data_IF_998628080610
#
_entry.id   IF_998628080610
#
_cell.length_a   1.000
_cell.length_b   1.000
_cell.length_c   1.000
_cell.angle_alpha   90.00
_cell.angle_beta   90.00
_cell.angle_gamma   90.00
#
_symmetry.space_group_name_H-M   'P 1'
#
loop_
_entity.id
_entity.type
_entity.pdbx_description
1 polymer ?
#
# COMPACT_ATOMS: atom_id res chain seq x y z
N UNK A 1 -7.81 -21.62 2.47
CA UNK A 1 -6.54 -21.11 2.24
C UNK A 1 -6.24 -19.49 2.29
N UNK A 2 -5.49 -19.39 2.83
CA UNK A 2 -5.25 -17.71 3.23
C UNK A 2 -3.89 -17.59 2.43
N UNK A 3 -4.00 -16.52 1.60
CA UNK A 3 -2.73 -15.77 1.54
C UNK A 3 -2.64 -14.63 1.54
N UNK A 4 -1.53 -14.28 1.83
CA UNK A 4 -0.99 -13.00 2.27
C UNK A 4 -1.34 -11.93 1.74
N UNK A 5 -1.67 -10.42 2.37
CA UNK A 5 -1.94 -9.36 1.56
C UNK A 5 -0.82 -9.47 0.62
N UNK A 6 -1.37 -8.85 -0.81
CA UNK A 6 -0.23 -8.53 -1.51
C UNK A 6 -0.68 -7.18 -2.19
N UNK A 7 0.84 -6.21 -3.05
CA UNK A 7 0.01 -5.54 -3.97
C UNK A 7 -0.73 -6.23 -5.14
N UNK A 8 -0.24 -7.32 -5.37
CA UNK A 8 -1.01 -8.12 -6.74
C UNK A 8 -2.57 -8.65 -6.48
N UNK A 9 -2.01 -9.14 -4.94
CA UNK A 9 -3.89 -9.16 -4.64
C UNK A 9 -4.66 -7.67 -4.03
N UNK A 10 -4.35 -6.56 -4.26
CA UNK A 10 -5.11 -5.54 -4.33
C UNK A 10 -5.19 -5.44 -5.51
N UNK A 11 -4.29 -5.44 -6.46
CA UNK A 11 -4.33 -4.99 -7.90
C UNK A 11 -5.47 -5.55 -8.31
N UNK A 12 -5.79 -6.84 -8.28
CA UNK A 12 -6.51 -7.63 -9.09
C UNK A 12 -8.38 -7.25 -8.08
N UNK A 13 -7.84 -7.02 -7.18
CA UNK A 13 -9.54 -6.95 -6.63
C UNK A 13 -9.78 -5.44 -6.65
N UNK A 14 -8.77 -4.59 -7.04
CA UNK A 14 -9.49 -3.87 -7.45
C UNK A 14 -10.02 -3.34 -8.69
N UNK A 15 -9.42 -4.02 -9.73
CA UNK A 15 -9.80 -3.98 -11.46
C UNK A 15 -9.45 -2.80 -11.83
N UNK A 16 -8.30 -1.87 -11.41
CA UNK A 16 -7.96 -0.22 -12.12
C UNK A 16 -7.96 -0.31 -13.11
N UNK A 17 -7.13 0.68 -13.28
CA UNK A 17 -6.60 0.63 -14.60
C UNK A 17 -5.60 0.05 -15.13
N UNK A 18 -4.53 -0.09 -15.73
CA UNK A 18 -3.24 -1.01 -16.12
C UNK A 18 -2.20 -0.24 -15.60
N UNK A 19 -1.42 -1.31 -14.67
CA UNK A 19 -0.14 -0.92 -14.39
C UNK A 19 0.41 -2.22 -15.02
N UNK A 20 1.58 -1.99 -15.96
CA UNK A 20 2.94 -2.67 -16.12
C UNK A 20 3.06 -3.59 -15.12
N UNK A 21 4.16 -4.53 -15.34
CA UNK A 21 4.37 -5.83 -14.79
C UNK A 21 5.78 -5.16 -13.89
N UNK A 22 6.18 -4.31 -15.01
CA UNK A 22 7.34 -3.86 -14.18
C UNK A 22 7.03 -2.99 -13.09
N UNK A 23 6.22 -1.66 -13.16
CA UNK A 23 5.79 -0.52 -12.08
C UNK A 23 4.98 -1.28 -11.15
N UNK A 24 4.42 -2.43 -11.16
CA UNK A 24 3.89 -3.76 -10.72
C UNK A 24 5.10 -4.06 -9.44
N UNK A 25 6.17 -4.07 -9.73
CA UNK A 25 6.83 -4.86 -9.49
C UNK A 25 7.81 -3.68 -8.38
N UNK A 26 7.87 -2.79 -8.32
CA UNK A 26 8.39 -1.24 -8.65
C UNK A 26 7.35 -1.27 -6.58
N UNK A 27 5.82 -1.69 -7.29
CA UNK A 27 5.06 -1.08 -5.92
C UNK A 27 5.39 -2.12 -5.32
N UNK A 28 5.16 -3.34 -5.59
CA UNK A 28 5.35 -4.14 -4.59
C UNK A 28 7.12 -4.27 -3.47
N UNK A 29 7.83 -3.69 -4.15
CA UNK A 29 9.21 -3.59 -3.32
C UNK A 29 9.13 -2.62 -2.53
N UNK A 30 8.37 -1.20 -3.00
CA UNK A 30 7.94 0.19 -1.81
C UNK A 30 7.08 -0.12 -0.99
N UNK A 31 6.16 -1.23 -1.42
CA UNK A 31 5.18 -1.65 -0.02
C UNK A 31 5.63 -2.44 0.74
N UNK A 32 6.47 -3.37 0.97
CA UNK A 32 7.55 -4.28 1.85
C UNK A 32 8.42 -3.63 2.46
N UNK A 33 8.99 -2.41 1.55
CA UNK A 33 10.38 -1.82 2.35
C UNK A 33 9.81 -0.94 3.54
N UNK A 34 8.20 -0.29 2.66
CA UNK A 34 7.60 0.60 3.94
C UNK A 34 7.02 -0.45 4.77
N UNK A 35 6.24 -1.40 4.95
CA UNK A 35 6.23 -2.57 5.87
C UNK A 35 7.12 -2.86 6.68
N UNK A 36 8.07 -2.76 6.17
CA UNK A 36 9.68 -3.23 6.81
C UNK A 36 9.98 -2.14 7.68
N UNK A 37 10.11 -0.77 7.25
CA UNK A 37 10.68 0.35 7.83
C UNK A 37 9.48 0.84 9.07
N UNK A 38 8.56 0.88 8.89
CA UNK A 38 7.48 1.05 9.95
C UNK A 38 7.04 -0.03 10.84
N UNK A 39 7.66 -1.16 10.50
CA UNK A 39 7.34 -2.37 11.57
C UNK A 39 5.52 -2.92 11.68
N UNK A 40 5.31 -2.98 10.34
CA UNK A 40 3.96 -3.01 10.03
C UNK A 40 4.06 -4.74 10.32
N UNK A 41 3.02 -5.16 10.96
CA UNK A 41 2.96 -6.34 11.45
C UNK A 41 2.08 -7.08 10.58
N UNK A 42 2.73 -8.52 9.88
CA UNK A 42 2.38 -9.28 8.73
C UNK A 42 0.53 -9.29 9.02
N UNK A 43 0.16 -9.47 10.10
CA UNK A 43 -1.27 -9.72 10.43
C UNK A 43 -1.81 -8.40 10.85
N UNK A 44 -1.25 -7.48 10.33
CA UNK A 44 -2.18 -6.19 10.23
C UNK A 44 -2.83 -5.69 9.18
N UNK A 45 -3.63 -6.47 8.81
CA UNK A 45 -4.34 -6.93 7.14
C UNK A 45 -5.10 -5.69 6.46
N UNK A 46 -5.90 -4.74 7.71
CA UNK A 46 -6.53 -3.30 7.17
C UNK A 46 -5.24 -2.48 6.80
N UNK A 47 -4.13 -2.20 7.80
CA UNK A 47 -3.44 -1.50 7.54
C UNK A 47 -2.58 -1.88 6.30
N UNK A 48 -2.08 -2.99 6.15
CA UNK A 48 -1.86 -3.25 4.82
C UNK A 48 -2.26 -3.20 3.47
N UNK A 49 -3.51 -3.86 3.54
CA UNK A 49 -4.94 -3.55 2.80
C UNK A 49 -4.20 -1.93 1.81
N UNK A 50 -5.06 -0.95 3.15
CA UNK A 50 -5.03 0.54 2.91
C UNK A 50 -3.73 1.17 2.61
N UNK A 51 -2.43 0.79 2.68
CA UNK A 51 -1.56 0.74 2.14
C UNK A 51 -1.21 0.34 0.25
N UNK A 52 -1.31 -0.78 0.40
CA UNK A 52 -1.35 -1.25 -1.19
C UNK A 52 -2.35 -0.82 -1.72
N UNK A 53 -3.71 -0.27 -1.61
CA UNK A 53 -4.99 0.38 -1.95
C UNK A 53 -3.95 2.07 -2.45
N UNK A 54 -3.42 2.50 -1.33
CA UNK A 54 -3.05 3.44 -1.74
C UNK A 54 -1.88 3.72 -2.75
N UNK A 55 -0.77 2.95 -2.99
CA UNK A 55 0.49 2.89 -3.70
C UNK A 55 -0.13 2.34 -5.05
N UNK A 56 -1.12 1.61 -4.94
CA UNK A 56 -1.94 1.07 -6.25
C UNK A 56 -2.34 2.78 -7.47
N UNK A 57 -2.93 3.32 -6.34
CA UNK A 57 -3.99 4.62 -6.88
C UNK A 57 -2.66 5.56 -6.79
N UNK A 58 -1.95 6.07 -6.61
CA UNK A 58 -0.26 6.61 -6.74
C UNK A 58 0.18 6.32 -8.23
N UNK A 59 0.40 4.97 -7.67
CA UNK A 59 1.21 4.45 -9.94
C UNK A 59 0.41 4.51 -10.28
N UNK A 60 -0.26 4.41 -10.74
CA UNK A 60 -0.99 4.81 -12.10
C UNK A 60 -0.83 6.36 -12.23
N UNK A 61 -0.27 7.85 -11.74
CA UNK A 61 0.04 8.79 -12.01
C UNK A 61 1.28 9.54 -11.64
N UNK A 62 1.57 8.66 -10.34
CA UNK A 62 3.27 9.09 -9.92
C UNK A 62 4.41 8.49 -10.40
N UNK A 63 5.01 8.85 -10.90
CA UNK A 63 6.34 8.26 -11.49
C UNK A 63 7.17 7.89 -10.84
N UNK A 64 7.86 8.92 -9.83
CA UNK A 64 8.91 9.26 -8.74
C UNK A 64 8.48 8.26 -7.49
N UNK A 65 9.48 7.45 -7.72
CA UNK A 65 9.75 5.95 -6.60
C UNK A 65 9.57 6.84 -5.25
N UNK A 66 10.68 7.88 -5.13
CA UNK A 66 10.48 8.61 -3.89
C UNK A 66 9.05 9.29 -3.39
N UNK A 67 8.34 10.06 -4.25
CA UNK A 67 6.72 10.22 -4.08
C UNK A 67 6.11 9.35 -3.68
N UNK A 68 6.21 8.00 -4.05
CA UNK A 68 6.02 6.91 -4.02
C UNK A 68 5.69 6.30 -2.28
N UNK A 69 7.04 6.59 -2.27
CA UNK A 69 7.38 6.11 -0.63
C UNK A 69 6.75 7.23 0.16
N UNK A 70 6.66 8.36 -0.04
CA UNK A 70 6.06 9.33 0.70
C UNK A 70 4.60 9.44 1.06
N UNK A 71 4.25 9.09 -0.23
CA UNK A 71 2.34 8.10 -0.58
C UNK A 71 2.43 7.07 0.63
N UNK A 72 3.30 6.26 0.45
CA UNK A 72 3.00 5.19 1.18
C UNK A 72 3.01 5.41 2.89
N UNK A 73 4.26 6.16 3.26
CA UNK A 73 4.57 6.50 4.36
C UNK A 73 3.25 7.57 5.24
N UNK A 74 2.68 8.15 4.10
CA UNK A 74 1.35 9.21 4.86
C UNK A 74 0.48 8.44 4.91
N UNK A 75 0.25 7.06 3.80
CA UNK A 75 -1.23 6.63 3.75
C UNK A 75 -0.97 5.90 5.61
N UNK A 76 0.01 5.35 6.00
CA UNK A 76 0.04 4.64 6.83
C UNK A 76 -0.36 5.35 8.14
N UNK A 77 0.57 6.63 7.99
CA UNK A 77 0.20 7.59 9.18
C UNK A 77 -1.42 8.38 9.31
N UNK A 78 -2.01 8.06 8.32
CA UNK A 78 -3.15 9.07 8.00
C UNK A 78 -4.12 7.60 8.28
N UNK A 79 -4.04 6.41 7.95
CA UNK A 79 -4.52 5.33 8.46
C UNK A 79 -4.67 5.08 10.13
N UNK A 80 -3.65 5.35 10.48
CA UNK A 80 -3.20 5.31 12.44
C UNK A 80 -3.70 6.46 13.00
N UNK A 81 -3.99 7.42 12.43
CA UNK A 81 -4.40 8.56 13.15
C UNK A 81 -6.17 8.31 12.99
N UNK A 82 -6.63 7.96 11.88
CA UNK A 82 -8.17 7.68 11.87
C UNK A 82 -8.32 6.39 12.84
N UNK A 83 -7.90 5.52 12.67
CA UNK A 83 -7.94 4.84 14.12
C UNK A 83 -8.04 5.33 15.48
N UNK A 84 -7.53 6.07 15.42
CA UNK A 84 -7.00 6.86 16.94
C UNK A 84 -8.68 7.76 17.03
N UNK A 85 -8.34 8.50 16.01
CA UNK A 85 -9.66 9.52 16.31
C UNK A 85 -11.17 8.79 15.85
N UNK A 86 -11.36 7.79 15.84
CA UNK A 86 -12.79 7.08 15.63
C UNK A 86 -13.75 7.58 16.48
N UNK A 87 -13.21 7.93 17.69
CA UNK A 87 -13.64 8.17 19.25
C UNK A 87 -14.56 9.27 19.22
N UNK A 88 -15.93 9.56 19.25
CA UNK A 88 -16.21 10.61 19.24
C UNK A 88 -16.39 11.39 20.53
#
# INVERSE_FOLDING_TARGET
>A
MNEPFTVENAAVRRQAGYISPERLATLKMIFEAVCHEIAIPSDAKGERDALATKLLVAGETVESEMMLIVTAMKAVADYRLGSTTSVP
#
